data_IF_388098679839
#
_entry.id   IF_388098679839
#
_cell.length_a   1.000
_cell.length_b   1.000
_cell.length_c   1.000
_cell.angle_alpha   90.00
_cell.angle_beta   90.00
_cell.angle_gamma   90.00
#
_symmetry.space_group_name_H-M   'P 1'
#
loop_
_entity.id
_entity.type
_entity.pdbx_description
1 polymer ?
#
# COMPACT_ATOMS: atom_id res chain seq x y z
N UNK A 1 2.67 4.94 -16.09
CA UNK A 1 1.28 4.69 -16.35
C UNK A 1 0.62 5.31 -17.17
N UNK A 2 0.03 4.31 -18.47
CA UNK A 2 -0.75 4.90 -19.21
C UNK A 2 -0.79 3.56 -20.18
N UNK A 3 -2.36 3.05 -20.79
CA UNK A 3 -2.00 2.15 -21.76
C UNK A 3 -1.55 2.52 -22.99
N UNK A 4 -2.08 1.80 -24.21
CA UNK A 4 -1.78 2.13 -25.58
C UNK A 4 -2.40 3.29 -25.64
N UNK A 5 -4.14 3.31 -24.95
CA UNK A 5 -4.81 4.37 -25.58
C UNK A 5 -4.66 5.74 -24.40
N UNK A 6 -4.67 6.77 -24.62
CA UNK A 6 -4.41 8.32 -24.62
C UNK A 6 -5.37 8.19 -23.50
N UNK A 7 -5.30 8.66 -21.46
CA UNK A 7 -6.17 9.08 -21.31
C UNK A 7 -6.48 7.80 -20.11
N UNK A 8 -6.42 6.63 -20.98
CA UNK A 8 -6.59 5.36 -19.89
C UNK A 8 -5.61 4.71 -19.36
N UNK A 9 -6.02 4.50 -17.79
CA UNK A 9 -4.88 4.06 -16.54
C UNK A 9 -5.01 2.66 -16.39
N UNK A 10 -3.80 2.03 -16.10
CA UNK A 10 -3.90 0.80 -15.59
C UNK A 10 -3.26 0.59 -14.19
N UNK A 11 -4.14 -0.22 -12.93
CA UNK A 11 -3.13 -0.21 -11.49
C UNK A 11 -3.57 -1.60 -11.29
N UNK A 12 -3.35 -1.82 -10.21
CA UNK A 12 -3.32 -3.52 -9.50
C UNK A 12 -2.86 -4.71 -10.32
N UNK A 13 -4.26 -5.38 -10.15
CA UNK A 13 -4.14 -6.41 -10.62
C UNK A 13 -4.55 -6.57 -12.25
N UNK A 14 -4.84 -5.70 -12.70
CA UNK A 14 -5.00 -5.48 -14.74
C UNK A 14 -3.36 -5.23 -14.73
N UNK A 15 -2.06 -5.67 -13.75
CA UNK A 15 -1.09 -4.47 -14.53
C UNK A 15 -0.15 -6.12 -14.32
N UNK A 16 0.58 -6.54 -15.51
CA UNK A 16 1.50 -7.81 -15.47
C UNK A 16 2.43 -8.42 -14.50
N UNK A 17 2.44 -7.82 -13.27
CA UNK A 17 2.90 -7.59 -11.97
C UNK A 17 2.42 -8.76 -10.98
N UNK A 18 3.59 -8.97 -9.91
CA UNK A 18 3.36 -10.20 -8.67
C UNK A 18 2.15 -9.40 -8.50
N UNK A 19 1.39 -10.26 -8.12
CA UNK A 19 -0.39 -10.10 -7.74
C UNK A 19 0.00 -10.36 -5.67
N UNK A 20 0.20 -9.43 -5.49
CA UNK A 20 0.18 -9.01 -3.54
C UNK A 20 -0.60 -7.48 -3.49
N UNK A 21 -0.72 -7.22 -2.26
CA UNK A 21 -2.01 -6.26 -2.13
C UNK A 21 -0.89 -4.67 -2.28
N UNK A 22 0.55 -5.35 -1.67
CA UNK A 22 1.16 -4.12 -1.61
C UNK A 22 1.70 -3.81 -2.82
N UNK A 23 2.54 -4.75 -3.85
CA UNK A 23 2.26 -4.01 -5.16
C UNK A 23 1.34 -3.34 -6.10
N UNK A 24 0.18 -3.80 -5.73
CA UNK A 24 -0.93 -3.11 -6.24
C UNK A 24 -1.83 -2.21 -5.72
N UNK A 25 -1.48 -1.99 -4.38
CA UNK A 25 -1.53 -0.28 -4.41
C UNK A 25 -0.57 0.43 -4.44
N UNK A 26 0.66 0.22 -4.74
CA UNK A 26 2.02 0.60 -5.07
C UNK A 26 1.94 1.37 -6.69
N UNK A 27 1.16 -0.10 -7.41
CA UNK A 27 0.52 0.49 -8.60
C UNK A 27 -0.41 1.27 -8.99
N UNK A 28 -1.86 1.10 -7.79
CA UNK A 28 -2.55 2.28 -7.58
C UNK A 28 -2.20 3.76 -7.58
N UNK A 29 -1.29 3.80 -6.41
CA UNK A 29 -0.53 5.30 -6.52
C UNK A 29 0.16 5.61 -7.49
N UNK A 30 0.81 4.80 -8.21
CA UNK A 30 1.75 4.86 -9.64
C UNK A 30 0.76 5.48 -10.56
N UNK A 31 -0.76 4.76 -11.05
CA UNK A 31 -1.50 5.33 -11.57
C UNK A 31 -2.01 6.75 -11.28
N UNK A 32 -2.16 6.78 -10.29
CA UNK A 32 -2.97 8.28 -9.42
C UNK A 32 -2.38 9.55 -9.85
N UNK A 33 -0.54 9.18 -9.90
CA UNK A 33 0.44 10.35 -10.40
C UNK A 33 0.22 10.90 -11.78
N UNK A 34 0.21 9.70 -12.79
CA UNK A 34 0.03 9.46 -14.08
C UNK A 34 -1.07 9.89 -14.29
N UNK A 35 -2.67 10.42 -14.05
CA UNK A 35 -3.75 11.06 -14.12
C UNK A 35 -3.49 12.30 -13.52
N UNK A 36 -2.86 12.30 -12.28
CA UNK A 36 -3.02 13.93 -12.47
C UNK A 36 -2.20 14.49 -13.21
N UNK A 37 -0.33 14.37 -13.38
CA UNK A 37 0.50 15.14 -14.49
C UNK A 37 -0.47 15.13 -15.79
N UNK A 38 -1.28 13.96 -16.36
CA UNK A 38 -1.89 13.90 -17.33
C UNK A 38 -3.32 14.83 -17.63
N UNK A 39 -3.86 15.02 -16.36
CA UNK A 39 -5.10 16.26 -16.35
C UNK A 39 -4.57 17.43 -16.58
N UNK A 40 -2.65 17.87 -16.24
CA UNK A 40 -2.14 18.84 -16.15
C UNK A 40 -1.62 19.31 -17.57
N UNK A 41 -1.29 18.48 -18.26
CA UNK A 41 -0.93 18.46 -20.05
C UNK A 41 0.61 18.10 -19.57
N UNK A 42 1.02 17.39 -18.34
CA UNK A 42 2.44 17.04 -18.23
C UNK A 42 2.76 16.01 -18.26
N UNK A 43 4.33 15.47 -18.41
CA UNK A 43 4.18 13.89 -18.19
C UNK A 43 4.87 13.79 -16.43
N UNK A 44 4.36 12.93 -16.02
CA UNK A 44 4.49 12.23 -14.68
C UNK A 44 6.00 11.94 -15.02
N UNK A 45 7.37 12.75 -13.98
CA UNK A 45 8.55 12.17 -13.88
C UNK A 45 8.89 11.84 -12.49
N UNK A 46 9.35 10.24 -11.97
CA UNK A 46 9.20 9.50 -10.94
C UNK A 46 10.32 10.50 -10.28
N UNK A 47 9.87 10.86 -8.95
CA UNK A 47 11.12 11.00 -8.46
C UNK A 47 12.20 10.26 -7.89
N UNK A 48 13.08 10.88 -7.39
CA UNK A 48 14.35 9.98 -6.98
C UNK A 48 13.69 8.65 -6.23
N UNK A 49 14.55 7.73 -5.82
CA UNK A 49 14.49 6.30 -4.79
C UNK A 49 14.86 7.11 -3.71
N UNK A 50 13.95 6.88 -2.20
CA UNK A 50 13.63 7.18 -0.48
C UNK A 50 15.22 6.38 -0.75
N UNK A 51 15.86 7.08 0.26
CA UNK A 51 17.30 6.54 0.54
C UNK A 51 16.75 5.20 1.33
N UNK A 52 17.86 3.82 1.56
CA UNK A 52 17.14 3.12 2.51
C UNK A 52 17.34 3.44 4.06
N UNK A 53 16.15 2.73 4.62
CA UNK A 53 16.14 3.22 6.27
C UNK A 53 17.36 2.36 7.17
N UNK A 54 18.05 3.20 7.45
CA UNK A 54 18.84 2.74 8.18
C UNK A 54 18.45 2.39 10.02
N UNK A 55 19.10 1.76 10.76
CA UNK A 55 18.29 1.23 11.87
C UNK A 55 17.66 2.13 12.91
N UNK A 56 18.92 3.29 12.61
CA UNK A 56 18.70 4.62 13.31
C UNK A 56 17.25 5.08 12.81
N UNK A 57 16.55 4.69 12.26
CA UNK A 57 15.29 5.16 11.84
C UNK A 57 14.55 4.64 11.97
N UNK A 58 14.29 3.23 12.27
CA UNK A 58 13.33 2.12 12.59
C UNK A 58 13.22 2.42 14.36
N UNK A 59 11.90 2.79 14.55
CA UNK A 59 11.41 3.03 15.92
C UNK A 59 11.29 0.99 16.81
N UNK A 60 12.06 0.90 17.15
CA UNK A 60 12.35 -0.49 18.00
C UNK A 60 11.75 -0.75 18.96
N UNK A 61 10.86 0.35 19.85
CA UNK A 61 9.75 0.29 20.61
C UNK A 61 8.86 -0.80 20.94
N UNK A 62 9.02 -1.64 19.85
CA UNK A 62 7.67 -2.53 19.51
C UNK A 62 7.88 -3.61 20.30
N UNK A 63 9.50 -3.46 21.42
CA UNK A 63 9.19 -4.20 22.54
C UNK A 63 9.26 -3.52 24.16
N UNK A 64 8.48 -2.99 24.25
CA UNK A 64 8.71 -2.84 25.60
C UNK A 64 8.10 -3.63 26.63
N UNK A 65 8.59 -3.54 27.36
CA UNK A 65 7.99 -4.09 28.98
C UNK A 65 6.28 -3.88 29.47
N UNK A 66 5.92 -3.12 28.37
CA UNK A 66 4.26 -3.25 28.77
C UNK A 66 3.59 -4.36 28.71
N UNK A 67 3.03 -4.99 29.37
CA UNK A 67 1.95 -6.15 29.44
C UNK A 67 1.27 -6.10 28.27
N UNK A 68 1.01 -7.14 27.38
CA UNK A 68 0.12 -7.45 26.72
C UNK A 68 -1.10 -7.27 27.00
N UNK A 69 -2.04 -6.03 26.32
CA UNK A 69 -2.95 -6.24 26.47
C UNK A 69 -3.65 -7.22 25.86
N UNK A 70 -4.71 -8.65 26.96
CA UNK A 70 -5.53 -9.65 26.95
C UNK A 70 -6.92 -9.20 26.48
N UNK A 71 -6.94 -10.07 25.18
CA UNK A 71 -8.47 -9.30 24.59
C UNK A 71 -9.12 -10.71 25.03
N UNK A 72 -10.27 -10.03 26.09
CA UNK A 72 -11.58 -11.01 26.43
C UNK A 72 -11.76 -11.67 25.51
N UNK A 73 -11.75 -13.43 25.63
CA UNK A 73 -11.92 -14.18 24.07
C UNK A 73 -13.59 -14.42 24.54
N UNK A 74 -14.79 -14.05 23.92
CA UNK A 74 -15.90 -14.99 23.98
C UNK A 74 -16.36 -16.40 24.29
N UNK A 75 -16.90 -17.13 25.10
CA UNK A 75 -16.78 -18.27 25.55
C UNK A 75 -17.33 -19.03 24.02
N UNK A 76 -17.10 -19.70 23.52
CA UNK A 76 -17.64 -20.63 22.44
C UNK A 76 -18.90 -20.94 22.41
N UNK A 77 -19.77 -21.20 23.70
CA UNK A 77 -21.34 -20.92 23.71
C UNK A 77 -21.64 -19.88 22.97
N UNK A 78 -20.95 -18.58 23.18
CA UNK A 78 -21.74 -17.39 22.79
C UNK A 78 -21.32 -17.33 21.24
N UNK A 79 -20.46 -17.95 20.89
CA UNK A 79 -20.15 -17.93 19.40
C UNK A 79 -21.04 -18.67 18.79
N UNK A 80 -22.01 -19.41 19.13
CA UNK A 80 -22.77 -20.38 18.63
C UNK A 80 -23.91 -20.11 18.24
N UNK A 81 -24.59 -18.72 18.59
CA UNK A 81 -25.88 -18.27 18.51
C UNK A 81 -26.05 -16.91 17.33
N UNK A 82 -26.40 -17.42 15.99
CA UNK A 82 -26.84 -16.64 15.00
C UNK A 82 -27.98 -16.90 14.49
#
# INVERSE_FOLDING_TARGET
MMTGYPGIFAGGDMVPSERTVTVGVGHGKKAARNIDAWLAGKAHVAPPKHELAAFDKLNPWYYSDAPKTVRPVLDVARRTST
#
